data_IF_327689677266
#
_entry.id   IF_327689677266
#
_cell.length_a   1.000
_cell.length_b   1.000
_cell.length_c   1.000
_cell.angle_alpha   90.00
_cell.angle_beta   90.00
_cell.angle_gamma   90.00
#
_symmetry.space_group_name_H-M   'P 1'
#
loop_
_entity.id
_entity.type
_entity.pdbx_description
1 polymer ?
#
# COMPACT_ATOMS: atom_id res chain seq x y z
N UNK A 1 2.72 2.76 12.72
CA UNK A 1 3.54 1.44 12.15
C UNK A 1 4.13 1.54 11.07
N UNK A 2 4.02 1.17 9.96
CA UNK A 2 5.28 1.72 9.03
C UNK A 2 5.52 3.31 8.16
N UNK A 3 4.61 4.04 9.33
CA UNK A 3 5.03 5.59 8.77
C UNK A 3 5.89 5.85 9.92
N UNK A 4 6.05 4.88 10.94
CA UNK A 4 6.20 5.33 12.48
C UNK A 4 8.17 4.84 12.63
N UNK A 5 7.76 3.49 11.66
CA UNK A 5 9.00 2.36 12.05
C UNK A 5 9.07 1.78 10.43
N UNK A 6 10.39 1.47 10.01
CA UNK A 6 10.26 0.40 8.59
C UNK A 6 10.63 -0.96 9.33
N UNK A 7 10.41 -1.35 10.44
CA UNK A 7 9.70 -3.15 11.08
C UNK A 7 8.42 -3.51 10.41
N UNK A 8 8.70 -4.68 9.89
CA UNK A 8 7.29 -5.39 9.70
C UNK A 8 6.83 -5.63 10.88
N UNK A 9 5.30 -4.80 11.02
CA UNK A 9 4.45 -5.12 12.65
C UNK A 9 4.45 -6.90 12.49
N UNK A 10 4.90 -7.01 13.90
CA UNK A 10 3.44 -8.47 14.27
C UNK A 10 2.57 -8.38 14.55
N UNK A 11 1.98 -9.72 14.08
CA UNK A 11 0.48 -10.15 14.59
C UNK A 11 -0.45 -9.35 15.54
N UNK A 12 0.26 -9.13 16.77
CA UNK A 12 0.26 -8.26 17.85
C UNK A 12 -0.14 -7.00 17.73
N UNK A 13 0.55 -6.60 17.29
CA UNK A 13 0.52 -4.72 17.01
C UNK A 13 -0.17 -4.52 15.65
N UNK A 14 -0.34 -5.73 14.84
CA UNK A 14 -1.22 -4.95 13.77
C UNK A 14 -2.73 -5.45 14.18
N UNK A 15 -2.91 -6.55 15.20
CA UNK A 15 -4.63 -6.67 16.25
C UNK A 15 -4.42 -5.40 16.65
N UNK A 16 -3.45 -5.14 17.77
CA UNK A 16 -3.90 -4.11 18.89
C UNK A 16 -4.30 -2.70 18.00
N UNK A 17 -3.64 -2.67 17.18
CA UNK A 17 -4.07 -1.04 15.99
C UNK A 17 -4.81 -1.46 15.20
N UNK A 18 -5.96 -2.63 14.80
CA UNK A 18 -6.76 -2.64 14.48
C UNK A 18 -8.17 -2.81 14.81
N UNK A 19 -7.86 -3.02 16.49
CA UNK A 19 -8.29 -3.06 17.86
C UNK A 19 -9.33 -4.31 17.48
N UNK A 20 -8.88 -5.38 17.32
CA UNK A 20 -9.35 -6.99 17.22
C UNK A 20 -8.20 -7.68 17.91
N UNK A 21 -8.83 -8.86 17.88
CA UNK A 21 -7.90 -9.88 18.88
C UNK A 21 -6.90 -10.56 17.81
N UNK A 22 -5.36 -11.20 18.05
CA UNK A 22 -4.76 -11.79 17.09
C UNK A 22 -5.22 -13.06 16.70
N UNK A 23 -6.22 -14.00 16.95
CA UNK A 23 -7.32 -15.01 16.66
C UNK A 23 -8.19 -14.12 15.43
N UNK A 24 -8.79 -13.40 14.85
CA UNK A 24 -9.16 -12.38 14.74
C UNK A 24 -8.90 -12.20 13.30
N UNK A 25 -7.50 -12.03 13.31
CA UNK A 25 -6.32 -12.03 12.58
C UNK A 25 -6.83 -12.84 11.49
N UNK A 26 -6.17 -14.11 12.64
CA UNK A 26 -5.98 -15.49 11.85
C UNK A 26 -6.76 -16.37 11.37
N UNK A 27 -7.99 -15.66 11.49
CA UNK A 27 -9.44 -16.54 11.03
C UNK A 27 -9.50 -15.79 9.52
N UNK A 28 -8.49 -14.38 9.01
CA UNK A 28 -8.70 -14.22 8.15
C UNK A 28 -7.90 -14.11 6.65
N UNK A 29 -6.82 -14.80 7.42
CA UNK A 29 -5.54 -14.62 6.93
C UNK A 29 -4.85 -15.67 7.14
N UNK A 30 -4.34 -16.54 6.54
CA UNK A 30 -3.84 -18.11 7.28
C UNK A 30 -2.07 -17.53 7.89
N UNK A 31 -1.53 -16.48 7.68
CA UNK A 31 -0.19 -16.55 7.92
C UNK A 31 -0.11 -14.93 8.02
N UNK A 32 0.87 -14.35 8.60
CA UNK A 32 1.47 -12.87 7.83
C UNK A 32 2.39 -12.48 6.48
N UNK A 33 2.06 -13.46 6.17
CA UNK A 33 2.52 -13.34 4.58
C UNK A 33 1.50 -13.27 3.67
N UNK A 34 0.37 -14.09 3.75
CA UNK A 34 -0.91 -13.66 3.37
C UNK A 34 -1.70 -12.13 3.60
N UNK A 35 -1.55 -11.48 4.79
CA UNK A 35 -1.90 -10.57 5.66
C UNK A 35 -1.34 -9.41 4.64
N UNK A 36 0.49 -9.65 4.49
CA UNK A 36 1.00 -8.96 3.90
C UNK A 36 0.95 -8.48 2.94
N UNK A 37 0.43 -9.64 1.79
CA UNK A 37 0.39 -9.39 0.05
C UNK A 37 -1.45 -9.01 -0.19
N UNK A 38 -2.49 -9.40 1.07
CA UNK A 38 -3.56 -8.42 0.73
C UNK A 38 -3.11 -7.39 1.09
N UNK A 39 -2.34 -6.53 1.91
CA UNK A 39 -2.17 -5.00 2.56
C UNK A 39 -1.68 -4.52 1.04
N UNK A 40 -0.50 -4.90 0.71
CA UNK A 40 -0.28 -4.38 -0.66
C UNK A 40 -0.96 -4.77 -1.62
N UNK A 41 -1.93 -5.55 -1.96
CA UNK A 41 -2.87 -5.60 -3.27
C UNK A 41 -4.10 -4.26 -3.16
N UNK A 42 -4.87 -4.59 -1.76
CA UNK A 42 -5.41 -3.42 -1.37
C UNK A 42 -4.67 -1.86 -1.33
N UNK A 43 -3.70 -1.50 -1.00
CA UNK A 43 -2.55 -0.76 -1.20
C UNK A 43 -2.53 -0.03 -2.77
N UNK A 44 -2.35 -1.21 -3.60
CA UNK A 44 -2.41 -1.07 -4.96
C UNK A 44 -3.62 -0.36 -5.57
N UNK A 45 -4.16 -0.79 -5.23
CA UNK A 45 -5.98 -1.18 -5.77
C UNK A 45 -6.51 0.28 -5.52
N UNK A 46 -5.80 0.92 -4.18
CA UNK A 46 -6.39 2.47 -3.84
C UNK A 46 -5.42 3.41 -4.70
N UNK A 47 -4.22 2.77 -5.00
CA UNK A 47 -3.75 4.04 -5.46
C UNK A 47 -3.95 4.56 -7.09
N UNK A 48 -4.67 3.01 -7.55
CA UNK A 48 -5.06 3.23 -9.11
C UNK A 48 -5.89 3.68 -9.20
N UNK A 49 -7.27 3.52 -8.25
CA UNK A 49 -8.56 4.54 -8.09
C UNK A 49 -8.53 5.71 -8.25
N UNK A 50 -7.39 6.14 -7.10
CA UNK A 50 -7.08 7.88 -6.91
C UNK A 50 -6.62 8.17 -7.91
N UNK A 51 -6.21 7.61 -9.01
CA UNK A 51 -5.75 8.21 -10.68
C UNK A 51 -6.55 8.34 -11.55
N UNK A 52 -7.69 7.88 -11.70
CA UNK A 52 -9.21 7.82 -12.81
C UNK A 52 -9.91 8.93 -12.00
N UNK A 53 -10.23 9.66 -11.47
CA UNK A 53 -11.52 10.45 -10.75
C UNK A 53 -11.82 11.42 -10.80
N UNK A 54 -10.38 12.37 -10.91
CA UNK A 54 -10.76 13.67 -10.89
C UNK A 54 -10.00 14.52 -11.71
N UNK A 55 -10.47 15.63 -12.46
CA UNK A 55 -9.78 17.35 -12.30
C UNK A 55 -9.99 17.65 -14.08
N UNK A 56 -11.07 17.46 -14.31
CA UNK A 56 -11.41 17.23 -16.05
C UNK A 56 -12.20 19.05 -15.98
N UNK A 57 -12.00 19.60 -15.23
CA UNK A 57 -12.53 21.11 -14.90
C UNK A 57 -11.09 22.15 -15.00
N UNK A 58 -10.95 23.19 -15.93
CA UNK A 58 -10.17 23.93 -15.75
C UNK A 58 -9.60 23.85 -17.14
N UNK A 59 -8.36 24.78 -17.27
CA UNK A 59 -7.19 25.02 -18.12
C UNK A 59 -6.50 23.82 -17.87
N UNK A 60 -5.35 23.55 -19.28
CA UNK A 60 -4.53 21.96 -19.18
C UNK A 60 -3.78 22.51 -18.22
N UNK A 61 -3.25 23.72 -17.45
CA UNK A 61 -2.23 23.95 -16.50
C UNK A 61 -2.65 23.43 -15.44
N UNK A 62 -4.08 23.90 -14.88
CA UNK A 62 -4.84 23.35 -13.72
C UNK A 62 -5.58 22.07 -13.49
N UNK A 63 -5.63 21.30 -14.88
CA UNK A 63 -5.85 19.72 -14.98
C UNK A 63 -4.21 19.19 -14.21
N UNK A 64 -3.06 19.70 -15.09
CA UNK A 64 -1.99 18.98 -14.93
C UNK A 64 -0.94 19.18 -13.50
N UNK A 65 -1.65 20.54 -13.22
CA UNK A 65 -1.28 20.71 -11.29
C UNK A 65 -2.20 19.83 -10.51
N UNK A 66 -2.98 19.84 -10.83
CA UNK A 66 -4.48 18.72 -10.05
C UNK A 66 -4.07 17.29 -9.84
N UNK A 67 -3.28 16.84 -11.30
CA UNK A 67 -3.09 15.63 -11.45
C UNK A 67 -1.86 15.10 -11.17
N UNK A 68 -0.79 16.22 -11.02
CA UNK A 68 0.86 15.76 -10.41
C UNK A 68 0.90 15.89 -8.86
N UNK A 69 -0.25 17.15 -8.20
CA UNK A 69 -0.36 17.09 -6.56
C UNK A 69 -1.29 16.05 -6.05
N UNK A 70 -1.99 15.40 -6.90
CA UNK A 70 -2.79 14.16 -6.29
C UNK A 70 -1.98 12.84 -6.25
N UNK A 71 -1.03 12.16 -7.58
CA UNK A 71 0.13 11.65 -7.67
C UNK A 71 1.10 11.74 -6.67
N UNK A 72 1.16 13.14 -6.31
CA UNK A 72 2.68 13.36 -5.00
C UNK A 72 1.90 12.55 -3.85
N UNK A 73 0.38 13.41 -3.39
CA UNK A 73 0.34 12.57 -2.39
C UNK A 73 -0.03 11.34 -2.17
N UNK A 74 -0.78 10.41 -3.06
CA UNK A 74 -0.44 9.12 -3.18
C UNK A 74 0.80 8.35 -2.87
N UNK A 75 1.66 9.17 -3.76
CA UNK A 75 2.73 8.36 -3.91
C UNK A 75 3.55 8.69 -2.00
N UNK A 76 3.07 9.75 -1.48
CA UNK A 76 3.84 10.06 -0.60
C UNK A 76 2.92 9.44 1.08
N UNK A 77 1.87 8.99 0.22
CA UNK A 77 1.05 8.24 1.35
C UNK A 77 1.64 6.28 1.58
N UNK A 78 1.86 5.73 0.39
CA UNK A 78 2.32 5.23 -0.19
C UNK A 78 3.34 4.60 0.21
N UNK A 79 4.58 5.54 0.23
CA UNK A 79 5.69 5.33 -0.07
C UNK A 79 6.59 4.30 1.43
N UNK A 80 6.00 4.50 2.48
CA UNK A 80 6.20 3.57 3.56
C UNK A 80 6.20 2.44 3.81
N UNK A 81 4.82 1.97 3.17
CA UNK A 81 4.74 0.40 2.72
C UNK A 81 5.14 0.23 1.42
N UNK A 82 5.65 0.61 0.94
CA UNK A 82 6.62 0.73 -0.31
C UNK A 82 8.12 0.13 0.02
N UNK A 83 8.69 0.94 0.48
CA UNK A 83 9.73 0.77 1.52
C UNK A 83 10.17 -0.46 2.63
N UNK A 84 8.59 -0.57 3.40
CA UNK A 84 8.68 -1.82 4.15
C UNK A 84 8.39 -3.38 3.15
N UNK A 85 7.65 -3.26 2.41
CA UNK A 85 7.64 -4.68 1.27
C UNK A 85 9.21 -4.43 0.72
N UNK A 86 9.81 -3.48 0.00
CA UNK A 86 11.13 -3.70 -0.61
C UNK A 86 12.31 -4.37 0.38
N UNK A 87 11.74 -3.92 1.66
CA UNK A 87 12.64 -4.30 2.48
C UNK A 87 13.33 -5.42 3.05
N UNK A 88 11.23 -6.07 3.20
CA UNK A 88 11.30 -7.42 3.57
C UNK A 88 10.50 -8.40 2.69
N UNK A 89 10.34 -8.14 1.20
CA UNK A 89 10.28 -8.95 0.29
C UNK A 89 11.12 -10.71 0.44
N UNK A 90 12.26 -10.44 1.27
CA UNK A 90 13.04 -11.78 1.11
C UNK A 90 12.63 -12.35 -0.73
N UNK A 91 12.43 -13.97 -0.57
CA UNK A 91 12.55 -14.77 -1.52
C UNK A 91 11.26 -14.71 -2.35
N UNK A 92 10.38 -13.75 -1.78
CA UNK A 92 8.69 -14.11 -2.01
C UNK A 92 8.57 -13.81 -3.60
N UNK A 93 8.42 -15.02 -4.51
CA UNK A 93 8.14 -14.06 -5.77
C UNK A 93 6.55 -14.17 -5.88
N UNK A 94 5.84 -13.98 -5.23
CA UNK A 94 4.51 -13.08 -5.40
C UNK A 94 4.95 -11.77 -5.26
N UNK A 95 5.49 -11.42 -4.26
CA UNK A 95 5.76 -10.02 -3.83
C UNK A 95 6.74 -9.72 -5.06
N UNK A 96 7.73 -10.14 -5.51
CA UNK A 96 8.68 -9.72 -6.31
C UNK A 96 7.71 -9.47 -8.13
N UNK A 97 6.49 -10.13 -8.43
CA UNK A 97 5.14 -9.96 -9.23
C UNK A 97 4.67 -8.72 -9.38
N UNK A 98 4.17 -8.52 -7.81
CA UNK A 98 3.69 -7.36 -7.89
C UNK A 98 4.49 -6.16 -7.68
N UNK A 99 5.63 -6.05 -7.20
CA UNK A 99 6.62 -5.07 -7.97
C UNK A 99 7.03 -4.81 -9.20
N UNK A 100 7.02 -5.84 -9.94
CA UNK A 100 7.66 -5.67 -10.96
C UNK A 100 6.10 -4.66 -11.62
N UNK A 101 4.98 -5.54 -11.48
CA UNK A 101 3.50 -4.39 -12.39
C UNK A 101 3.43 -3.23 -11.70
N UNK A 102 3.72 -2.58 -10.51
CA UNK A 102 3.87 -1.25 -9.95
C UNK A 102 4.86 -0.31 -10.54
N UNK A 103 5.92 -0.93 -11.09
CA UNK A 103 6.95 -0.27 -11.96
C UNK A 103 6.88 -0.02 -13.60
N UNK A 104 6.06 -1.10 -13.83
CA UNK A 104 5.10 -1.59 -14.90
C UNK A 104 4.61 -0.03 -15.77
N UNK A 105 3.23 0.31 -14.16
CA UNK A 105 2.57 0.83 -14.41
C UNK A 105 2.81 2.76 -14.35
#
# INVERSE_FOLDING_TARGET
MLKESLQVPTASQVAERAGFSVRSVFERFPDLHALRLAAFDFALASATANSLTTGLDGDRKSRLQAHVDRRARTCTEWLPLWRAVNANKGDSQEIEGRIRLVRMA
#
